data_IF_725532867763
#
_entry.id   IF_725532867763
#
_cell.length_a   1.000
_cell.length_b   1.000
_cell.length_c   1.000
_cell.angle_alpha   90.00
_cell.angle_beta   90.00
_cell.angle_gamma   90.00
#
_symmetry.space_group_name_H-M   'P 1'
#
loop_
_entity.id
_entity.type
_entity.pdbx_description
1 polymer ?
#
# COMPACT_ATOMS: atom_id res chain seq x y z
N UNK A 1 -0.28 19.30 34.67
CA UNK A 1 -0.95 19.42 33.30
C UNK A 1 -0.78 17.82 33.11
N UNK A 2 -2.31 17.43 32.15
CA UNK A 2 -2.09 15.98 32.26
C UNK A 2 -0.93 15.31 31.12
N UNK A 3 -0.33 14.10 31.43
CA UNK A 3 0.77 13.66 30.88
C UNK A 3 0.29 13.43 29.59
N UNK A 4 0.74 14.05 28.36
CA UNK A 4 1.05 13.39 27.33
C UNK A 4 1.00 11.96 27.35
N UNK A 5 0.28 11.17 26.71
CA UNK A 5 0.29 9.80 26.56
C UNK A 5 1.52 9.43 25.51
N UNK A 6 2.47 8.76 26.71
CA UNK A 6 3.78 8.28 25.75
C UNK A 6 3.16 7.58 24.49
N UNK A 7 3.84 8.25 23.27
CA UNK A 7 3.53 8.03 21.83
C UNK A 7 4.04 6.48 21.82
N UNK A 8 3.62 5.17 21.41
CA UNK A 8 4.52 3.94 21.25
C UNK A 8 5.28 4.46 19.85
N UNK A 9 6.21 5.14 19.43
CA UNK A 9 6.95 5.00 18.25
C UNK A 9 7.13 4.07 17.39
N UNK A 10 7.06 2.52 18.24
CA UNK A 10 7.54 1.67 16.95
C UNK A 10 6.16 1.14 16.22
N UNK A 11 5.13 1.45 16.04
CA UNK A 11 3.87 1.39 15.48
C UNK A 11 3.98 2.27 14.26
N UNK A 12 4.36 3.57 14.71
CA UNK A 12 4.20 4.50 13.75
C UNK A 12 5.70 4.33 12.74
N UNK A 13 6.88 3.42 13.50
CA UNK A 13 8.01 3.11 13.09
C UNK A 13 7.71 2.36 11.65
N UNK A 14 6.46 1.62 12.15
CA UNK A 14 6.36 0.40 11.06
C UNK A 14 5.18 0.99 9.94
N UNK A 15 4.33 2.05 10.38
CA UNK A 15 3.87 2.35 9.35
C UNK A 15 4.57 3.22 8.22
N UNK A 16 6.02 4.06 8.49
CA UNK A 16 6.72 4.38 7.65
C UNK A 16 7.23 3.66 7.04
N UNK A 17 7.84 1.93 7.58
CA UNK A 17 8.72 1.08 7.00
C UNK A 17 7.86 0.35 5.66
N UNK A 18 6.21 0.42 5.91
CA UNK A 18 5.20 -0.01 5.16
C UNK A 18 5.38 1.16 3.91
N UNK A 19 4.81 2.41 4.01
CA UNK A 19 5.09 3.25 3.20
C UNK A 19 6.33 3.36 2.21
N UNK A 20 7.59 2.55 2.71
CA UNK A 20 8.97 2.34 1.82
C UNK A 20 8.45 1.38 1.42
N UNK A 21 7.53 0.17 1.41
CA UNK A 21 7.31 -0.91 0.82
C UNK A 21 6.34 -1.06 -0.09
N UNK A 22 5.47 0.61 0.02
CA UNK A 22 4.73 0.23 -0.95
C UNK A 22 5.11 1.32 -2.11
N UNK A 23 6.18 2.33 -1.89
CA UNK A 23 7.32 2.81 -3.18
C UNK A 23 7.72 1.46 -3.62
N UNK A 24 8.17 0.66 -3.56
CA UNK A 24 8.97 -0.59 -3.77
C UNK A 24 7.96 -0.84 -4.85
N UNK A 25 6.66 -1.64 -4.06
CA UNK A 25 5.78 -2.54 -4.70
C UNK A 25 5.12 -1.64 -6.02
N UNK A 26 5.02 -0.23 -5.80
CA UNK A 26 4.87 0.32 -7.17
C UNK A 26 5.98 1.02 -8.24
N UNK A 27 7.35 0.94 -7.81
CA UNK A 27 8.23 0.68 -8.32
C UNK A 27 8.30 -0.44 -9.53
N UNK A 28 8.42 -1.49 -8.55
CA UNK A 28 8.41 -2.54 -9.55
C UNK A 28 7.65 -3.36 -10.49
N UNK A 29 6.15 -2.39 -10.07
CA UNK A 29 5.14 -3.00 -10.36
C UNK A 29 5.11 -2.28 -11.85
N UNK A 30 5.84 -0.68 -12.28
CA UNK A 30 6.01 -0.30 -13.24
C UNK A 30 6.84 -1.24 -14.36
N UNK A 31 7.98 -1.54 -13.51
CA UNK A 31 9.20 -2.30 -14.45
C UNK A 31 8.56 -3.43 -15.23
N UNK A 32 7.77 -4.15 -14.13
CA UNK A 32 7.54 -5.41 -14.84
C UNK A 32 6.35 -4.77 -16.11
N UNK A 33 5.68 -3.77 -15.70
CA UNK A 33 4.78 -3.40 -17.16
C UNK A 33 5.67 -3.21 -18.58
N UNK A 34 6.97 -2.19 -17.99
CA UNK A 34 7.37 -2.05 -19.05
C UNK A 34 8.42 -3.24 -19.76
N UNK A 35 8.37 -4.48 -19.11
CA UNK A 35 9.10 -5.44 -18.59
C UNK A 35 8.64 -6.69 -19.71
N UNK A 36 7.16 -6.41 -19.91
CA UNK A 36 6.32 -7.51 -20.46
C UNK A 36 6.67 -7.86 -21.63
N UNK A 37 7.65 -7.93 -22.82
CA UNK A 37 7.88 -8.17 -23.78
C UNK A 37 9.34 -9.47 -23.90
N UNK A 38 9.48 -9.78 -22.40
CA UNK A 38 10.56 -10.40 -21.62
C UNK A 38 10.63 -11.56 -20.71
N UNK A 39 11.50 -12.38 -20.70
CA UNK A 39 11.53 -13.26 -19.55
C UNK A 39 11.79 -12.94 -18.65
N UNK A 40 12.27 -11.89 -18.57
CA UNK A 40 12.38 -10.82 -17.38
C UNK A 40 11.09 -10.12 -16.40
N UNK A 41 10.55 -10.08 -16.67
CA UNK A 41 8.73 -9.69 -16.69
C UNK A 41 8.58 -10.26 -15.04
N UNK A 42 8.57 -11.53 -14.56
CA UNK A 42 8.38 -12.16 -13.43
C UNK A 42 8.98 -11.80 -12.68
N UNK A 43 10.39 -10.99 -12.19
CA UNK A 43 11.28 -10.99 -11.68
C UNK A 43 11.05 -9.96 -11.12
N UNK A 44 10.45 -8.60 -11.66
CA UNK A 44 10.42 -7.37 -11.00
C UNK A 44 8.52 -7.64 -10.11
N UNK A 45 7.83 -8.31 -11.17
CA UNK A 45 6.54 -8.77 -10.50
C UNK A 45 6.18 -9.15 -9.11
N UNK A 46 7.24 -10.40 -9.25
CA UNK A 46 7.40 -11.51 -8.23
C UNK A 46 7.72 -10.05 -6.85
N UNK A 47 8.89 -9.33 -7.09
CA UNK A 47 9.51 -8.57 -5.91
C UNK A 47 8.41 -7.33 -5.56
N UNK A 48 7.54 -7.09 -6.28
CA UNK A 48 6.09 -5.96 -6.27
C UNK A 48 5.52 -6.68 -5.18
N UNK A 49 4.66 -7.97 -5.83
CA UNK A 49 3.85 -8.67 -4.77
C UNK A 49 4.50 -8.91 -3.55
N UNK A 50 5.73 -9.02 -3.55
CA UNK A 50 6.54 -9.12 -1.87
C UNK A 50 6.45 -8.10 -0.92
N UNK A 51 6.72 -7.05 -1.76
CA UNK A 51 6.36 -5.29 -0.97
C UNK A 51 5.14 -5.32 -0.84
N UNK A 52 4.06 -5.28 -1.51
CA UNK A 52 2.82 -5.34 -1.62
C UNK A 52 1.93 -6.07 -0.06
N UNK A 53 2.80 -7.21 0.34
CA UNK A 53 2.61 -8.28 1.23
C UNK A 53 3.34 -7.44 2.82
N UNK A 54 4.84 -7.19 2.26
CA UNK A 54 5.78 -6.47 2.80
C UNK A 54 4.76 -5.23 3.98
N UNK A 55 4.25 -4.50 2.89
CA UNK A 55 3.29 -3.37 3.13
C UNK A 55 2.43 -3.44 3.99
N UNK A 56 1.35 -4.46 3.56
CA UNK A 56 0.33 -4.57 4.33
C UNK A 56 0.45 -5.53 5.94
N UNK A 57 1.59 -6.59 5.57
CA UNK A 57 1.79 -6.62 6.91
C UNK A 57 2.26 -6.08 7.95
N UNK A 58 3.12 -5.16 7.70
CA UNK A 58 3.76 -3.64 8.55
C UNK A 58 2.72 -3.40 9.22
N UNK A 59 1.95 -2.80 8.65
CA UNK A 59 0.56 -1.51 8.36
C UNK A 59 -0.59 -2.49 9.22
N UNK A 60 -1.19 -3.59 9.04
CA UNK A 60 -1.56 -4.69 9.79
C UNK A 60 -0.98 -5.12 11.18
N UNK A 61 0.22 -5.05 11.92
CA UNK A 61 0.65 -5.14 13.06
C UNK A 61 0.57 -3.48 13.93
N UNK A 62 0.71 -2.47 12.84
CA UNK A 62 0.57 -1.49 13.41
C UNK A 62 -0.33 -1.29 13.54
N UNK A 63 -1.23 -1.18 13.23
CA UNK A 63 -2.65 -0.33 13.43
C UNK A 63 -3.63 -1.68 14.23
N UNK A 64 -3.33 -2.95 14.13
CA UNK A 64 -3.79 -3.89 15.52
C UNK A 64 -3.89 -2.92 16.51
N UNK A 65 -2.71 -2.56 17.12
CA UNK A 65 -2.20 -1.95 18.17
C UNK A 65 -2.85 -0.71 18.65
N UNK A 66 -3.03 -0.09 18.07
CA UNK A 66 -3.59 1.59 17.65
C UNK A 66 -5.28 1.61 17.84
N UNK A 67 -6.13 0.76 17.98
CA UNK A 67 -7.20 0.43 18.40
C UNK A 67 -8.53 0.38 17.81
N UNK A 68 -10.10 -0.01 17.87
CA UNK A 68 -10.54 -0.37 17.07
C UNK A 68 -10.92 0.89 16.01
N UNK A 69 -10.28 1.48 16.04
CA UNK A 69 -10.68 3.15 15.28
C UNK A 69 -10.28 2.56 13.83
N UNK A 70 -8.61 1.70 13.66
CA UNK A 70 -8.46 1.08 12.63
C UNK A 70 -8.34 -0.36 12.30
N UNK A 71 -9.33 -1.18 12.97
CA UNK A 71 -9.77 -2.01 12.42
C UNK A 71 -10.34 -2.92 10.99
N UNK A 72 -10.26 -1.90 10.39
CA UNK A 72 -10.95 -2.70 8.85
C UNK A 72 -9.56 -2.99 8.11
N UNK A 73 -8.62 -2.15 8.01
CA UNK A 73 -7.16 -2.25 7.41
C UNK A 73 -6.94 -3.48 7.89
N UNK A 74 -7.12 -3.83 9.30
CA UNK A 74 -6.72 -5.26 10.00
C UNK A 74 -7.40 -6.26 9.24
N UNK A 75 -8.67 -6.07 9.24
CA UNK A 75 -9.96 -7.20 8.46
C UNK A 75 -9.53 -6.98 6.70
N UNK A 76 -9.07 -6.39 5.89
CA UNK A 76 -9.00 -6.62 5.08
C UNK A 76 -7.70 -6.85 4.70
N UNK A 77 -6.58 -7.30 5.50
CA UNK A 77 -5.66 -7.85 5.15
C UNK A 77 -5.52 -9.24 4.75
N UNK A 78 -6.57 -10.33 4.72
CA UNK A 78 -6.99 -11.52 4.81
C UNK A 78 -7.87 -11.11 3.33
N UNK A 79 -8.42 -9.89 3.17
CA UNK A 79 -8.55 -10.05 1.40
C UNK A 79 -7.72 -9.12 0.86
N UNK A 80 -6.51 -8.66 0.73
CA UNK A 80 -5.67 -8.37 0.40
C UNK A 80 -4.42 -9.76 -0.37
N UNK A 81 -4.73 -10.34 1.00
CA UNK A 81 -3.86 -11.57 0.30
C UNK A 81 -4.63 -12.86 -0.78
N UNK A 82 -5.71 -12.28 -0.60
CA UNK A 82 -6.55 -13.30 -1.76
C UNK A 82 -6.51 -12.66 -3.06
N UNK A 83 -6.30 -10.87 -3.02
CA UNK A 83 -6.59 -10.38 -4.23
C UNK A 83 -4.99 -10.50 -4.66
N UNK A 84 -3.56 -10.75 -3.54
CA UNK A 84 -2.51 -11.01 -4.25
C UNK A 84 -2.12 -12.69 -4.98
N UNK A 85 -2.87 -13.54 -4.91
CA UNK A 85 -3.56 -14.62 -5.24
C UNK A 85 -3.88 -14.82 -6.84
N UNK A 86 -4.93 -14.36 -6.37
CA UNK A 86 -5.48 -14.39 -7.52
C UNK A 86 -4.90 -13.48 -8.78
N UNK A 87 -4.23 -11.71 -8.35
CA UNK A 87 -3.27 -11.52 -9.77
C UNK A 87 -2.15 -12.35 -10.20
N UNK A 88 -1.32 -12.83 -8.96
CA UNK A 88 -0.22 -14.06 -9.55
C UNK A 88 -0.62 -14.84 -10.58
N UNK A 89 -1.75 -15.65 -10.30
CA UNK A 89 -2.46 -16.56 -10.33
C UNK A 89 -2.73 -16.55 -12.19
N UNK A 90 -3.62 -15.24 -12.22
CA UNK A 90 -3.71 -14.77 -13.45
C UNK A 90 -2.82 -14.54 -14.23
N UNK A 91 -1.70 -13.87 -13.83
CA UNK A 91 -0.27 -13.21 -14.74
C UNK A 91 0.27 -14.23 -15.36
N UNK A 92 0.59 -15.58 -14.60
CA UNK A 92 1.04 -17.07 -15.02
C UNK A 92 0.05 -17.45 -16.05
N UNK A 93 -0.97 -17.25 -15.88
CA UNK A 93 -2.22 -18.15 -16.59
C UNK A 93 -2.22 -17.20 -18.23
N UNK A 94 -2.15 -15.81 -17.73
CA UNK A 94 -2.13 -15.03 -19.26
C UNK A 94 -0.42 -15.26 -19.92
N UNK A 95 0.35 -15.10 -19.28
CA UNK A 95 1.84 -15.64 -20.03
C UNK A 95 1.51 -16.98 -20.83
N UNK A 96 0.59 -17.95 -20.32
CA UNK A 96 0.59 -19.32 -20.81
C UNK A 96 -0.73 -19.54 -21.33
N UNK A 97 -0.68 -18.41 -22.25
CA UNK A 97 -1.72 -18.40 -23.00
C UNK A 97 -3.17 -19.57 -23.05
N UNK A 98 -3.76 -19.68 -21.80
CA UNK A 98 -4.32 -20.47 -21.71
C UNK A 98 -6.00 -19.65 -21.34
N UNK A 99 -6.87 -19.92 -22.26
CA UNK A 99 -8.11 -19.49 -21.71
C UNK A 99 -8.79 -18.21 -21.67
N UNK A 100 -8.43 -17.24 -22.26
CA UNK A 100 -8.34 -15.57 -22.13
C UNK A 100 -9.74 -14.95 -21.30
N UNK A 101 -10.65 -15.49 -21.88
CA UNK A 101 -11.96 -14.69 -21.08
C UNK A 101 -12.28 -14.96 -19.82
N UNK A 102 -11.79 -16.01 -19.31
CA UNK A 102 -11.89 -15.84 -18.00
C UNK A 102 -11.52 -15.62 -16.63
N UNK A 103 -9.97 -15.65 -17.44
CA UNK A 103 -8.74 -15.13 -16.25
C UNK A 103 -9.20 -13.42 -16.59
N UNK A 104 -9.88 -12.90 -17.32
CA UNK A 104 -10.04 -11.63 -17.21
C UNK A 104 -10.60 -10.98 -16.18
N UNK A 105 -11.48 -11.83 -15.56
CA UNK A 105 -12.28 -11.31 -14.53
C UNK A 105 -11.46 -11.54 -13.48
N UNK A 106 -11.14 -13.01 -13.70
CA UNK A 106 -10.06 -13.42 -11.89
C UNK A 106 -9.33 -12.30 -11.75
N UNK A 107 -8.23 -11.91 -13.13
CA UNK A 107 -7.38 -10.29 -12.56
C UNK A 107 -8.04 -9.53 -12.13
N UNK A 108 -9.03 -8.98 -12.91
CA UNK A 108 -10.35 -7.71 -11.98
C UNK A 108 -10.17 -7.76 -10.92
N UNK A 109 -10.90 -9.20 -10.52
CA UNK A 109 -11.53 -8.92 -8.66
C UNK A 109 -9.95 -9.04 -8.18
N UNK A 110 -9.10 -9.54 -8.60
CA UNK A 110 -7.94 -9.95 -7.61
C UNK A 110 -7.15 -7.95 -7.64
N UNK A 111 -7.48 -7.32 -8.66
CA UNK A 111 -6.92 -5.78 -8.47
C UNK A 111 -7.91 -5.42 -7.69
N UNK A 112 -9.40 -5.10 -8.29
CA UNK A 112 -10.23 -4.63 -6.80
C UNK A 112 -10.19 -5.16 -5.45
N UNK A 113 -9.70 -6.38 -5.17
CA UNK A 113 -9.38 -6.87 -4.00
C UNK A 113 -7.81 -5.60 -3.32
N UNK A 114 -6.80 -5.70 -4.15
CA UNK A 114 -5.98 -4.76 -4.02
C UNK A 114 -6.30 -3.43 -3.66
N UNK A 115 -6.82 -2.74 -4.55
CA UNK A 115 -7.33 -1.44 -4.86
C UNK A 115 -8.48 -1.43 -3.21
N UNK A 116 -9.28 -2.19 -3.35
CA UNK A 116 -9.92 -1.79 -1.48
C UNK A 116 -9.20 -1.65 -0.52
N UNK A 117 -7.84 -2.80 -0.65
CA UNK A 117 -6.98 -2.15 0.94
C UNK A 117 -6.09 -0.98 0.66
N UNK A 118 -5.95 -0.92 -0.44
CA UNK A 118 -5.31 0.88 -0.64
C UNK A 118 -6.26 2.03 -0.59
N UNK A 119 -7.40 1.37 -0.80
CA UNK A 119 -8.33 2.82 -0.30
C UNK A 119 -8.40 2.98 1.28
N UNK A 120 -8.62 1.87 1.94
CA UNK A 120 -8.98 1.69 3.08
C UNK A 120 -7.47 2.29 4.12
N UNK A 121 -6.50 2.12 3.40
CA UNK A 121 -4.90 2.34 3.88
C UNK A 121 -5.51 4.16 3.58
N UNK A 122 -5.45 4.45 2.60
CA UNK A 122 -5.47 5.70 2.71
C UNK A 122 -6.72 6.63 3.65
N UNK A 123 -7.90 5.99 3.99
CA UNK A 123 -8.74 6.51 5.50
C UNK A 123 -8.06 6.42 6.68
N UNK A 124 -6.80 5.22 6.99
CA UNK A 124 -6.11 5.17 8.36
C UNK A 124 -5.63 6.50 8.12
N UNK A 125 -4.49 6.96 6.56
CA UNK A 125 -3.74 8.16 6.76
C UNK A 125 -4.44 9.37 6.58
N UNK A 126 -5.80 9.84 7.10
CA UNK A 126 -6.28 10.57 6.94
C UNK A 126 -6.57 10.76 8.73
N UNK A 127 -7.23 9.73 9.26
CA UNK A 127 -7.27 9.51 10.91
C UNK A 127 -5.75 9.85 11.13
N UNK A 128 -4.82 9.11 10.72
CA UNK A 128 -3.45 9.66 11.47
C UNK A 128 -2.83 11.31 11.23
N UNK A 129 -3.68 11.34 10.01
CA UNK A 129 -3.22 13.02 9.64
C UNK A 129 -4.29 13.72 10.79
N UNK A 130 -5.44 13.55 11.31
CA UNK A 130 -6.18 14.52 12.15
C UNK A 130 -5.44 13.99 13.66
N UNK A 131 -5.07 12.60 13.74
CA UNK A 131 -4.59 12.31 15.61
C UNK A 131 -2.94 13.34 15.55
N UNK A 132 -2.39 13.75 14.54
CA UNK A 132 -0.86 14.46 14.05
C UNK A 132 -1.12 15.34 13.89
N UNK A 133 -2.45 16.40 13.41
CA UNK A 133 -2.51 17.64 13.06
C UNK A 133 -1.45 17.42 12.11
N UNK A 134 -1.27 16.41 11.19
CA UNK A 134 -0.19 16.42 9.39
C UNK A 134 -0.77 17.04 8.14
N UNK A 135 -0.89 18.09 8.01
CA UNK A 135 -1.33 18.12 6.65
C UNK A 135 -0.85 17.25 5.19
N UNK A 136 0.10 17.14 5.70
CA UNK A 136 1.55 16.62 4.43
C UNK A 136 0.42 14.61 4.67
N UNK A 137 0.08 13.98 5.89
CA UNK A 137 -0.40 12.98 5.23
C UNK A 137 -1.48 12.95 4.80
N UNK A 138 -2.18 13.69 5.18
CA UNK A 138 -3.57 14.29 4.63
C UNK A 138 -3.72 14.38 2.89
N UNK A 139 -2.77 15.01 2.59
CA UNK A 139 -2.76 15.02 1.03
C UNK A 139 -1.75 13.62 0.18
N UNK A 140 -1.08 12.93 1.00
CA UNK A 140 -0.82 11.56 0.80
C UNK A 140 -2.09 10.27 0.85
N UNK A 141 -3.19 10.96 1.96
CA UNK A 141 -4.34 9.97 1.84
C UNK A 141 -5.03 10.13 0.33
N UNK A 142 -5.41 11.83 0.19
CA UNK A 142 -5.97 12.53 -1.34
C UNK A 142 -5.03 11.59 -2.50
N UNK A 143 -3.85 11.55 -2.74
CA UNK A 143 -3.14 10.98 -3.93
C UNK A 143 -2.88 9.47 -3.75
N UNK A 144 -3.44 8.44 -2.86
CA UNK A 144 -3.41 7.28 -2.44
C UNK A 144 -4.95 7.45 -3.31
N UNK A 145 -5.96 7.56 -2.50
CA UNK A 145 -7.43 7.14 -2.69
C UNK A 145 -7.23 7.88 -4.33
N UNK A 146 -6.95 9.30 -5.03
CA UNK A 146 -6.79 8.97 -6.51
C UNK A 146 -6.26 8.03 -7.15
N UNK A 147 -5.24 7.81 -6.69
CA UNK A 147 -4.69 6.31 -7.09
C UNK A 147 -5.34 5.19 -8.40
N UNK A 148 -6.71 5.08 -7.07
CA UNK A 148 -7.77 3.86 -7.61
C UNK A 148 -7.91 4.57 -8.89
N UNK A 149 -8.99 5.54 -9.18
CA UNK A 149 -9.65 6.24 -10.56
C UNK A 149 -8.35 6.21 -10.86
N UNK A 150 -7.17 6.71 -11.17
CA UNK A 150 -6.20 6.58 -11.79
C UNK A 150 -6.07 5.18 -12.71
N UNK A 151 -5.46 4.19 -11.43
CA UNK A 151 -5.69 3.23 -11.90
C UNK A 151 -7.02 2.42 -13.36
N UNK A 152 -8.04 2.69 -13.20
CA UNK A 152 -9.03 2.31 -13.58
C UNK A 152 -9.50 3.03 -14.50
N UNK A 153 -8.87 4.12 -15.13
CA UNK A 153 -9.03 5.32 -16.00
C UNK A 153 -8.00 4.86 -17.03
N UNK A 154 -6.77 5.12 -16.58
CA UNK A 154 -5.54 5.05 -17.27
C UNK A 154 -4.41 4.06 -17.21
N UNK A 155 -4.97 3.06 -16.33
CA UNK A 155 -4.10 1.69 -16.53
C UNK A 155 -3.22 1.36 -15.22
N UNK A 156 -2.16 0.69 -15.59
CA UNK A 156 -1.02 0.37 -14.67
C UNK A 156 0.51 1.34 -13.91
N UNK A 157 0.55 1.95 -15.29
CA UNK A 157 2.18 2.84 -15.68
C UNK A 157 1.55 4.40 -14.89
N UNK A 158 0.46 4.58 -14.53
CA UNK A 158 0.16 6.16 -13.93
C UNK A 158 -0.91 6.04 -13.06
N UNK A 159 -1.19 4.58 -12.37
CA UNK A 159 -1.50 4.23 -11.14
C UNK A 159 -0.18 3.77 -10.12
N UNK A 160 1.26 3.39 -11.16
CA UNK A 160 2.25 3.04 -9.84
C UNK A 160 2.78 4.53 -10.00
N UNK A 161 2.77 5.52 -10.54
CA UNK A 161 3.52 6.82 -10.71
C UNK A 161 2.79 7.44 -9.65
N UNK A 162 1.39 7.33 -9.11
CA UNK A 162 0.60 8.11 -8.48
C UNK A 162 0.94 7.51 -6.83
N UNK A 163 0.89 5.96 -6.73
CA UNK A 163 1.00 5.28 -5.56
C UNK A 163 2.98 5.60 -5.14
N UNK A 164 3.65 5.51 -6.18
CA UNK A 164 5.05 5.91 -5.69
C UNK A 164 4.74 7.86 -4.77
N UNK A 165 4.36 8.54 -5.19
CA UNK A 165 4.16 9.67 -4.76
C UNK A 165 3.53 10.05 -3.86
N UNK A 166 2.33 9.36 -3.54
CA UNK A 166 2.11 9.07 -2.70
C UNK A 166 2.26 8.43 -1.28
N UNK A 167 3.10 7.31 -1.66
CA UNK A 167 4.50 6.60 -0.70
C UNK A 167 5.25 6.83 -0.33
N UNK A 168 6.08 8.36 -1.09
CA UNK A 168 6.75 9.50 -0.59
C UNK A 168 6.33 10.17 0.08
N UNK A 169 5.30 10.90 0.07
CA UNK A 169 4.69 11.91 0.82
C UNK A 169 4.48 11.46 2.36
N UNK A 170 3.74 10.22 2.66
CA UNK A 170 3.41 9.39 3.62
C UNK A 170 4.65 8.96 4.45
N UNK A 171 5.65 8.31 3.87
CA UNK A 171 6.82 7.76 4.30
C UNK A 171 7.70 9.01 4.28
N UNK A 172 7.91 9.99 3.84
CA UNK A 172 8.33 11.82 4.66
C UNK A 172 7.75 12.29 5.97
N UNK A 173 6.39 12.19 6.11
CA UNK A 173 5.47 12.33 6.98
C UNK A 173 5.83 11.52 8.32
N UNK A 174 5.56 10.57 7.82
CA UNK A 174 5.67 9.39 9.16
C UNK A 174 7.11 9.70 9.74
N UNK A 175 7.78 10.06 9.11
CA UNK A 175 9.80 10.13 9.31
C UNK A 175 9.43 11.61 9.91
N UNK A 176 8.98 12.67 9.94
CA UNK A 176 9.22 13.72 10.71
C UNK A 176 8.60 13.59 12.20
N UNK A 177 7.11 12.83 12.50
CA UNK A 177 6.29 12.57 13.47
C UNK A 177 7.60 11.43 14.55
N UNK A 178 7.95 10.11 13.63
CA UNK A 178 8.68 9.14 14.50
C UNK A 178 9.97 10.08 15.17
N UNK A 179 10.70 11.27 14.26
CA UNK A 179 11.74 11.44 14.53
C UNK A 179 11.40 12.31 15.79
N UNK A 180 9.96 13.41 15.84
CA UNK A 180 9.61 14.48 16.74
C UNK A 180 9.61 13.59 18.02
N UNK A 181 8.54 12.36 18.05
CA UNK A 181 8.53 11.80 19.09
C UNK A 181 9.91 11.05 19.55
N UNK A 182 10.80 10.40 19.25
CA UNK A 182 11.78 9.74 19.53
C UNK A 182 12.42 11.16 20.67
N UNK A 183 12.18 12.08 20.31
CA UNK A 183 13.42 13.40 21.14
C UNK A 183 13.00 13.86 22.12
N UNK A 184 11.99 13.58 22.23
CA UNK A 184 10.92 13.67 23.25
C UNK A 184 10.93 12.93 24.58
N UNK A 185 11.27 11.71 23.82
CA UNK A 185 11.78 10.50 24.59
C UNK A 185 13.04 10.19 25.35
N UNK A 186 13.69 11.04 24.80
CA UNK A 186 15.64 11.01 25.41
C UNK A 186 15.29 12.40 26.12
#
# INVERSE_FOLDING_TARGET
>A
MPRKPRLNVSLYDGIRRGSLALILYSTFLGMSIESRGSILYFIPLIISYVMLFLFAWLNRKSFSSLGEKYSLSVKLYSVLIVGLVLAFISSVLVELEVYINLFSIIELVGSLLILSYLFEYSLELVRLSDEFGSRGLKVSSIILAISIPVYLIFGVIPFAIVITVGGMYSYVEMTKIVNFYKREST
#
